data_IF_809323370824
#
_entry.id   IF_809323370824
#
_cell.length_a   1.000
_cell.length_b   1.000
_cell.length_c   1.000
_cell.angle_alpha   90.00
_cell.angle_beta   90.00
_cell.angle_gamma   90.00
#
_symmetry.space_group_name_H-M   'P 1'
#
loop_
_entity.id
_entity.type
_entity.pdbx_description
1 polymer ?
#
# COMPACT_ATOMS: atom_id res chain seq x y z
N UNK A 1 -7.08 8.43 22.03
CA UNK A 1 -6.46 7.35 21.14
C UNK A 1 -5.88 7.93 20.35
N UNK A 2 -4.15 7.62 20.10
CA UNK A 2 -3.35 8.25 19.20
C UNK A 2 -4.37 7.52 17.67
N UNK A 3 -4.12 8.21 16.89
CA UNK A 3 -4.07 8.50 15.41
C UNK A 3 -3.56 7.34 14.62
N UNK A 4 -3.87 6.02 14.40
CA UNK A 4 -2.90 5.40 13.69
C UNK A 4 -2.66 5.93 11.61
N UNK A 5 -1.53 6.05 11.70
CA UNK A 5 -0.78 6.37 10.53
C UNK A 5 -1.13 5.32 9.30
N UNK A 6 -1.96 6.61 8.39
CA UNK A 6 -2.03 5.37 7.31
C UNK A 6 -0.83 5.21 6.49
N UNK A 7 -0.58 4.17 5.87
CA UNK A 7 0.73 4.00 5.13
C UNK A 7 0.21 3.29 3.47
N UNK A 8 1.41 3.48 2.72
CA UNK A 8 1.39 3.03 1.46
C UNK A 8 2.72 2.55 1.50
N UNK A 9 2.91 1.21 1.00
CA UNK A 9 4.28 0.53 0.84
C UNK A 9 4.15 -0.37 -0.43
N UNK A 10 5.73 0.18 -0.62
CA UNK A 10 5.89 -0.42 -2.89
C UNK A 10 6.57 -1.70 -2.05
N UNK A 11 6.18 -3.24 -2.27
CA UNK A 11 7.33 -4.31 -2.01
C UNK A 11 7.93 -4.72 -3.49
N UNK A 12 9.13 -5.68 -3.02
CA UNK A 12 9.67 -6.19 -4.23
C UNK A 12 9.20 -6.55 -5.78
N UNK A 13 8.31 -7.25 -5.41
CA UNK A 13 7.15 -7.69 -6.28
C UNK A 13 6.23 -6.79 -7.24
N UNK A 14 6.51 -5.06 -6.82
CA UNK A 14 5.90 -4.56 -7.57
C UNK A 14 4.26 -3.84 -6.96
N UNK A 15 4.03 -4.35 -5.78
CA UNK A 15 2.39 -4.59 -5.37
C UNK A 15 2.19 -3.04 -4.74
N UNK A 16 1.03 -2.43 -4.54
CA UNK A 16 0.91 -1.03 -3.93
C UNK A 16 0.08 -1.51 -2.80
N UNK A 17 0.40 -1.51 -1.50
CA UNK A 17 -0.37 -1.68 0.07
C UNK A 17 -0.48 -0.52 0.42
N UNK A 18 -1.96 -0.05 1.19
CA UNK A 18 -2.14 0.75 2.02
C UNK A 18 -2.80 0.03 3.03
N UNK A 19 -2.72 0.64 3.78
CA UNK A 19 -3.43 0.13 5.48
C UNK A 19 -2.90 1.08 6.47
N UNK A 20 -3.46 0.87 7.93
CA UNK A 20 -3.12 1.93 8.97
C UNK A 20 -2.06 0.62 9.78
N UNK A 21 -0.68 1.56 10.16
CA UNK A 21 0.55 0.84 10.84
C UNK A 21 -0.47 0.10 12.04
N UNK A 22 0.43 -1.12 12.60
CA UNK A 22 0.23 -1.19 13.53
C UNK A 22 1.22 -1.81 14.65
N UNK A 23 2.33 -2.18 13.78
CA UNK A 23 3.83 -1.92 14.53
C UNK A 23 5.11 -2.14 13.27
N UNK A 24 6.04 -1.78 13.92
CA UNK A 24 7.23 -2.24 13.04
C UNK A 24 8.32 -2.69 13.82
N UNK A 25 9.39 -3.55 13.66
CA UNK A 25 10.47 -4.15 14.00
C UNK A 25 11.54 -3.66 13.20
N UNK A 26 12.81 -3.56 13.85
CA UNK A 26 14.30 -3.23 13.62
C UNK A 26 15.00 -4.36 12.50
N UNK A 27 14.15 -5.07 11.35
CA UNK A 27 14.26 -5.71 10.39
C UNK A 27 13.37 -4.90 9.18
N UNK A 28 12.55 -3.74 9.47
CA UNK A 28 11.62 -3.02 8.54
C UNK A 28 10.52 -4.16 8.29
N UNK A 29 10.02 -5.04 9.04
CA UNK A 29 8.83 -5.93 9.34
C UNK A 29 7.66 -4.99 9.42
N UNK A 30 6.61 -5.06 8.48
CA UNK A 30 5.58 -4.10 9.04
C UNK A 30 4.32 -5.23 8.90
N UNK A 31 3.62 -4.71 10.32
CA UNK A 31 2.01 -5.32 9.99
C UNK A 31 0.96 -4.02 10.09
N UNK A 32 0.08 -4.43 8.81
CA UNK A 32 -0.72 -3.16 8.58
C UNK A 32 -1.86 -3.99 8.97
N UNK A 33 -3.39 -2.95 9.52
CA UNK A 33 -4.81 -3.39 9.93
C UNK A 33 -5.79 -2.40 8.76
N UNK A 34 -6.86 -3.17 8.34
CA UNK A 34 -7.30 -2.58 7.16
C UNK A 34 -6.65 -2.28 5.83
N UNK A 35 -5.86 -3.46 5.66
CA UNK A 35 -5.40 -3.22 4.26
C UNK A 35 -5.51 -3.33 3.53
N UNK A 36 -5.59 -3.07 2.26
CA UNK A 36 -5.97 -3.29 0.96
C UNK A 36 -4.71 -2.55 0.05
N UNK A 37 -4.68 -3.81 -1.22
CA UNK A 37 -3.80 -3.23 -2.47
C UNK A 37 -4.42 -2.69 -3.12
N UNK A 38 -3.78 -1.79 -4.04
CA UNK A 38 -4.54 -0.75 -4.96
C UNK A 38 -3.29 -1.92 -6.37
N UNK A 39 -3.96 -2.20 -7.01
CA UNK A 39 -3.57 -2.88 -8.54
C UNK A 39 -3.62 -1.80 -9.57
N UNK A 40 -2.46 -0.96 -10.36
CA UNK A 40 -2.28 0.17 -11.59
C UNK A 40 -2.81 -1.42 -12.85
N UNK A 41 -3.83 -0.60 -13.73
CA UNK A 41 -3.63 -1.53 -14.89
C UNK A 41 -3.60 -0.28 -16.43
N UNK A 42 -2.98 -0.43 -17.22
CA UNK A 42 -3.04 0.74 -18.34
C UNK A 42 -4.57 0.53 -19.00
N UNK A 43 -4.96 -0.68 -18.79
CA UNK A 43 -6.34 -0.70 -19.63
C UNK A 43 -8.04 -0.29 -18.63
N UNK A 44 -7.38 -0.68 -17.27
CA UNK A 44 -8.27 -0.56 -16.70
C UNK A 44 -8.27 0.50 -16.06
N UNK A 45 -9.55 0.97 -14.92
CA UNK A 45 -8.81 1.92 -13.37
C UNK A 45 -8.33 1.14 -12.34
N UNK A 46 -8.11 1.98 -11.27
CA UNK A 46 -7.59 0.87 -10.10
C UNK A 46 -8.39 0.19 -10.01
N UNK A 47 -8.22 -0.82 -9.41
CA UNK A 47 -8.60 -1.93 -8.82
C UNK A 47 -8.40 -1.74 -7.22
N UNK A 48 -9.15 -2.25 -6.14
CA UNK A 48 -8.68 -2.74 -4.57
C UNK A 48 -8.71 -4.06 -3.99
N UNK A 49 -8.01 -4.69 -3.70
CA UNK A 49 -8.41 -5.91 -2.86
C UNK A 49 -8.05 -5.90 -1.04
N UNK A 50 -8.87 -6.25 -1.15
CA UNK A 50 -9.11 -6.49 0.59
C UNK A 50 -7.97 -7.44 1.08
N UNK A 51 -7.63 -7.12 2.33
CA UNK A 51 -6.43 -7.95 2.62
C UNK A 51 -6.64 -8.13 4.62
N UNK A 52 -7.13 -7.28 4.94
CA UNK A 52 -7.28 -6.93 6.10
C UNK A 52 -6.22 -6.45 6.88
N UNK A 53 -5.95 -8.15 7.81
CA UNK A 53 -4.53 -7.78 8.62
C UNK A 53 -3.71 -8.63 7.77
N UNK A 54 -2.44 -7.70 7.66
CA UNK A 54 -1.17 -7.75 6.75
C UNK A 54 0.31 -8.02 7.08
N UNK A 55 1.35 -8.76 7.45
CA UNK A 55 2.39 -9.27 7.46
C UNK A 55 3.22 -8.39 6.48
N UNK A 56 4.07 -7.97 6.59
CA UNK A 56 5.24 -7.74 5.13
C UNK A 56 6.29 -8.05 6.29
N UNK A 57 7.08 -8.68 5.14
CA UNK A 57 8.68 -9.54 5.44
C UNK A 57 9.28 -8.14 4.87
N UNK A 58 10.67 -7.48 6.03
CA UNK A 58 11.60 -6.13 5.62
C UNK A 58 12.14 -6.54 4.18
N UNK A 59 12.52 -7.96 3.85
CA UNK A 59 13.05 -8.22 2.97
C UNK A 59 12.29 -7.48 1.51
N UNK A 60 11.51 -7.69 1.81
CA UNK A 60 9.80 -7.69 0.43
C UNK A 60 9.68 -5.92 0.66
N UNK A 61 9.80 -5.39 1.61
CA UNK A 61 9.86 -4.23 1.15
C UNK A 61 10.40 -3.25 0.22
N UNK A 62 10.35 -2.28 -0.45
CA UNK A 62 11.04 -1.30 -0.79
C UNK A 62 10.98 0.17 -0.76
N UNK A 63 9.88 0.14 -0.37
CA UNK A 63 9.51 1.83 0.54
C UNK A 63 8.19 1.64 1.14
N UNK A 64 8.07 2.12 1.92
CA UNK A 64 7.18 3.18 3.14
C UNK A 64 6.53 4.28 3.23
N UNK A 65 5.74 5.25 3.26
CA UNK A 65 5.26 6.18 3.03
C UNK A 65 4.16 6.75 4.17
N UNK A 66 4.13 7.86 5.13
CA UNK A 66 2.97 8.66 5.43
C UNK A 66 1.58 8.85 3.73
N UNK A 67 0.75 8.48 4.39
CA UNK A 67 -0.11 8.75 2.80
C UNK A 67 -1.48 10.03 3.69
N UNK A 68 -1.09 11.16 2.99
CA UNK A 68 -2.13 12.36 3.14
C UNK A 68 -3.63 12.02 2.77
N UNK A 69 -4.85 11.36 4.26
CA UNK A 69 -5.70 10.87 4.09
C UNK A 69 -6.72 11.82 3.24
N UNK A 70 -6.90 13.33 3.19
CA UNK A 70 -7.71 14.33 2.77
C UNK A 70 -7.53 14.33 1.10
N UNK A 71 -6.14 14.33 0.53
CA UNK A 71 -5.97 14.23 -0.64
C UNK A 71 -6.21 12.79 -1.16
N UNK A 72 -5.77 11.74 -0.63
CA UNK A 72 -6.15 10.53 -1.06
C UNK A 72 -7.48 10.25 -1.28
N UNK A 73 -8.47 10.93 -0.62
CA UNK A 73 -9.65 10.33 -0.42
C UNK A 73 -10.46 11.29 -1.97
N UNK A 74 -9.82 12.18 -2.16
CA UNK A 74 -10.32 13.24 -3.17
C UNK A 74 -9.64 12.48 -4.34
N UNK A 75 -9.53 11.59 -4.57
CA UNK A 75 -8.78 11.11 -5.78
C UNK A 75 -9.89 9.67 -6.28
N UNK A 76 -10.16 10.09 -7.67
CA UNK A 76 -11.16 8.80 -7.87
C UNK A 76 -10.15 8.04 -8.93
N UNK A 77 -9.95 7.07 -7.58
CA UNK A 77 -8.84 5.72 -8.12
C UNK A 77 -9.40 5.28 -9.20
N UNK A 78 -10.61 4.76 -9.34
CA UNK A 78 -11.35 3.73 -10.22
C UNK A 78 -11.25 4.68 -11.63
N UNK A 79 -10.65 5.65 -11.84
CA UNK A 79 -10.76 6.58 -13.37
C UNK A 79 -8.79 6.88 -13.65
N UNK A 80 -7.69 6.43 -12.52
CA UNK A 80 -7.02 6.67 -12.59
C UNK A 80 -6.46 4.96 -13.31
N UNK A 81 -5.73 5.28 -14.49
CA UNK A 81 -4.75 4.15 -15.69
C UNK A 81 -3.37 4.71 -15.41
N UNK A 82 -2.28 3.56 -15.28
CA UNK A 82 -0.97 3.39 -15.10
C UNK A 82 -0.66 1.79 -15.45
N UNK A 83 0.63 2.36 -15.81
CA UNK A 83 1.17 0.74 -16.03
C UNK A 83 1.55 0.15 -14.60
N UNK A 84 1.48 -1.25 -14.67
CA UNK A 84 1.34 -2.16 -13.39
C UNK A 84 3.25 -1.45 -13.05
N UNK A 85 3.58 -1.72 -11.63
CA UNK A 85 4.44 -1.24 -10.74
C UNK A 85 5.72 -2.59 -11.23
N UNK A 86 6.95 -2.24 -11.80
CA UNK A 86 7.99 -3.39 -12.20
C UNK A 86 8.47 -3.98 -10.44
N UNK A 87 8.76 -5.35 -11.42
CA UNK A 87 9.51 -5.69 -9.91
C UNK A 87 10.72 -5.67 -10.37
N UNK A 88 11.57 -5.64 -8.60
CA UNK A 88 12.75 -5.15 -8.20
C UNK A 88 13.95 -6.28 -8.74
N UNK A 89 13.53 -7.64 -9.62
CA UNK A 89 14.10 -8.76 -10.03
C UNK A 89 13.45 -8.87 -11.69
#
# INVERSE_FOLDING_TARGET
MAELKKLLLITTDGRCLIGHLQGYDNNSNIILSQSFERVFSSDQGVQTVDLGLYLIKGDNLVCASEIDTTIDDQNEWSNVKADPIQSCY
#
